data_IF_402578133842
#
_entry.id   IF_402578133842
#
_cell.length_a   1.000
_cell.length_b   1.000
_cell.length_c   1.000
_cell.angle_alpha   90.00
_cell.angle_beta   90.00
_cell.angle_gamma   90.00
#
_symmetry.space_group_name_H-M   'P 1'
#
loop_
_entity.id
_entity.type
_entity.pdbx_description
1 polymer ?
#
# COMPACT_ATOMS: atom_id res chain seq x y z
N UNK A 1 -1.59 -1.81 34.00
CA UNK A 1 -1.54 -3.15 33.20
C UNK A 1 -0.08 -3.16 32.75
N UNK A 2 0.58 -4.31 32.20
CA UNK A 2 1.61 -4.17 31.58
C UNK A 2 0.73 -4.51 30.32
N UNK A 3 1.73 -3.37 29.27
CA UNK A 3 1.34 -3.45 27.69
C UNK A 3 1.44 -4.98 27.24
N UNK A 4 0.09 -5.47 26.55
CA UNK A 4 0.58 -6.76 26.06
C UNK A 4 1.75 -6.81 24.92
N UNK A 5 2.86 -7.73 24.92
CA UNK A 5 3.95 -7.83 23.88
C UNK A 5 3.28 -7.87 22.53
N UNK A 6 4.17 -6.54 21.14
CA UNK A 6 3.75 -7.23 20.34
C UNK A 6 4.19 -8.38 19.48
N UNK A 7 3.84 -8.64 18.16
CA UNK A 7 4.09 -9.82 17.29
C UNK A 7 5.40 -9.73 17.30
N UNK A 8 6.32 -8.67 17.18
CA UNK A 8 7.46 -8.71 17.06
C UNK A 8 8.41 -7.47 17.96
N UNK A 9 8.03 -7.76 19.33
CA UNK A 9 8.28 -7.32 20.38
C UNK A 9 10.03 -7.90 20.53
N UNK A 10 10.87 -7.07 21.04
CA UNK A 10 12.42 -7.61 20.38
C UNK A 10 12.98 -7.51 19.53
N UNK A 11 12.77 -7.35 18.55
CA UNK A 11 13.19 -7.54 17.17
C UNK A 11 13.63 -5.97 17.18
N UNK A 12 14.87 -5.91 16.36
CA UNK A 12 15.23 -3.95 16.00
C UNK A 12 15.14 -4.58 14.46
N UNK A 13 14.88 -2.92 13.81
CA UNK A 13 14.95 -2.85 12.48
C UNK A 13 16.05 -1.51 12.32
N UNK A 14 17.03 -1.42 11.45
CA UNK A 14 17.91 -0.76 10.92
C UNK A 14 17.13 -0.46 9.46
N UNK A 15 16.50 0.85 9.48
CA UNK A 15 15.72 1.31 8.74
C UNK A 15 16.27 2.31 7.58
N UNK A 16 17.65 2.54 6.54
CA UNK A 16 18.31 2.74 5.47
C UNK A 16 17.13 3.77 4.32
N UNK A 17 15.72 3.04 4.29
CA UNK A 17 15.15 3.74 3.30
C UNK A 17 14.25 4.94 3.45
N UNK A 18 14.01 5.31 2.03
CA UNK A 18 13.29 7.01 1.91
C UNK A 18 12.31 6.65 1.37
N UNK A 19 11.38 7.75 1.01
CA UNK A 19 10.09 7.73 0.45
C UNK A 19 9.01 7.30 0.93
N UNK A 20 8.74 5.86 0.07
CA UNK A 20 7.58 5.52 0.58
C UNK A 20 7.62 3.52 0.64
N UNK A 21 8.07 3.22 -0.25
CA UNK A 21 7.95 1.48 -0.18
C UNK A 21 8.59 0.96 0.65
N UNK A 22 9.83 1.27 1.49
CA UNK A 22 10.61 1.18 2.72
C UNK A 22 10.38 1.63 3.94
N UNK A 23 9.65 2.87 3.62
CA UNK A 23 9.45 3.45 5.02
C UNK A 23 7.65 2.52 5.37
N UNK A 24 7.22 2.53 4.75
CA UNK A 24 5.66 1.49 4.73
C UNK A 24 6.15 0.20 5.54
N UNK A 25 6.85 -0.38 4.34
CA UNK A 25 6.90 -1.52 5.30
C UNK A 25 7.74 -1.79 6.61
N UNK A 26 8.57 -0.82 7.36
CA UNK A 26 9.02 -0.34 8.40
C UNK A 26 8.30 -0.22 9.41
N UNK A 27 7.67 0.78 9.04
CA UNK A 27 6.18 0.91 10.03
C UNK A 27 5.45 0.11 9.91
N UNK A 28 4.71 -0.81 9.69
CA UNK A 28 4.09 -1.61 9.54
C UNK A 28 4.61 -2.71 10.52
N UNK A 29 6.32 -3.26 10.62
CA UNK A 29 7.44 -4.02 11.58
C UNK A 29 7.28 -2.89 13.18
N UNK A 30 7.28 -2.05 13.23
CA UNK A 30 6.61 -1.00 14.20
C UNK A 30 5.42 -0.93 14.93
N UNK A 31 4.21 -0.97 13.90
CA UNK A 31 3.23 -1.09 14.57
C UNK A 31 2.76 -2.67 15.09
N UNK A 32 3.60 -3.56 14.17
CA UNK A 32 3.50 -5.08 15.08
C UNK A 32 4.31 -5.13 16.48
N UNK A 33 5.04 -4.04 17.00
CA UNK A 33 6.09 -4.04 17.96
C UNK A 33 7.64 -4.08 17.81
N UNK A 34 8.03 -4.02 16.63
CA UNK A 34 9.34 -3.73 16.62
C UNK A 34 10.03 -2.39 16.88
N UNK A 35 11.25 -2.16 17.47
CA UNK A 35 11.86 -1.36 17.66
C UNK A 35 12.61 -0.65 16.37
N UNK A 36 12.44 0.27 15.69
CA UNK A 36 12.74 0.66 14.18
C UNK A 36 13.26 1.95 14.12
N UNK A 37 15.02 1.72 14.08
CA UNK A 37 15.61 3.16 14.23
C UNK A 37 15.35 3.61 12.48
N UNK A 38 15.23 4.95 12.43
CA UNK A 38 15.49 5.24 10.82
C UNK A 38 16.75 5.67 10.61
N UNK A 39 17.57 5.70 9.69
CA UNK A 39 18.81 6.34 9.24
C UNK A 39 18.46 7.56 8.46
N UNK A 40 18.51 8.86 8.50
CA UNK A 40 18.70 9.60 8.05
C UNK A 40 19.76 10.55 7.70
N UNK A 41 19.59 11.33 6.92
CA UNK A 41 20.59 12.33 6.02
C UNK A 41 20.60 13.63 7.10
N UNK A 42 21.95 14.17 7.61
CA UNK A 42 21.76 15.20 8.81
C UNK A 42 21.65 16.84 7.79
N UNK A 43 21.09 17.42 8.35
CA UNK A 43 20.09 18.29 8.12
C UNK A 43 18.80 18.04 7.13
N UNK A 44 19.13 17.46 5.61
CA UNK A 44 17.45 17.28 5.36
C UNK A 44 17.00 15.90 5.27
N UNK A 45 17.55 14.81 5.81
CA UNK A 45 16.55 13.84 6.53
C UNK A 45 15.93 12.95 5.25
N UNK A 46 14.56 12.36 5.27
CA UNK A 46 13.62 11.88 4.54
C UNK A 46 13.67 12.66 3.15
N UNK A 47 13.34 12.63 1.79
CA UNK A 47 13.10 13.40 0.46
C UNK A 47 11.75 13.99 1.21
N UNK A 48 10.90 13.06 1.30
CA UNK A 48 9.89 13.52 1.71
C UNK A 48 9.34 14.61 2.75
N UNK A 49 10.40 15.08 3.85
CA UNK A 49 9.85 15.63 4.50
C UNK A 49 9.50 17.21 4.06
N UNK A 50 10.52 17.52 2.74
CA UNK A 50 10.47 18.40 1.47
C UNK A 50 9.15 18.34 0.77
N UNK A 51 8.26 17.47 0.70
CA UNK A 51 7.05 17.13 0.04
C UNK A 51 6.17 17.79 0.47
N UNK A 52 5.91 19.31 0.32
CA UNK A 52 4.67 19.69 0.58
C UNK A 52 4.32 20.84 -0.70
N UNK A 53 2.74 21.71 -0.76
CA UNK A 53 1.67 21.40 0.62
C UNK A 53 1.03 19.75 0.15
N UNK A 54 0.75 18.98 0.94
CA UNK A 54 -0.25 20.00 2.44
C UNK A 54 0.99 20.15 3.34
N UNK A 55 0.79 20.75 4.19
CA UNK A 55 1.56 20.53 5.67
C UNK A 55 1.16 20.51 6.67
N UNK A 56 1.06 19.87 7.90
CA UNK A 56 0.57 19.84 9.18
C UNK A 56 0.72 21.41 9.50
N UNK A 57 -0.23 21.61 10.64
CA UNK A 57 -0.10 23.07 11.42
C UNK A 57 1.32 23.74 12.04
N UNK A 58 2.15 22.66 12.03
CA UNK A 58 3.41 22.72 12.65
C UNK A 58 4.63 22.69 11.50
N UNK A 59 4.22 22.82 10.18
CA UNK A 59 4.79 23.09 9.34
C UNK A 59 5.71 21.54 8.18
N UNK A 60 5.39 20.61 8.90
CA UNK A 60 5.73 19.07 8.61
C UNK A 60 4.78 18.74 7.58
N UNK A 61 5.88 17.91 6.49
CA UNK A 61 5.11 17.03 5.24
C UNK A 61 3.79 16.34 6.01
N UNK A 62 2.92 16.21 5.05
CA UNK A 62 1.73 15.19 5.84
C UNK A 62 2.13 14.05 4.67
N UNK A 63 3.20 13.91 3.76
CA UNK A 63 3.74 12.66 3.29
C UNK A 63 4.18 12.02 4.24
N UNK A 64 5.70 12.30 5.13
CA UNK A 64 6.13 12.25 5.99
C UNK A 64 5.38 11.48 6.67
N UNK A 65 4.68 12.70 7.45
CA UNK A 65 3.71 11.87 8.91
C UNK A 65 3.30 10.51 8.43
N UNK A 66 2.51 10.32 7.44
CA UNK A 66 1.74 9.67 7.37
C UNK A 66 2.37 8.25 6.83
N UNK A 67 3.34 8.40 7.02
CA UNK A 67 4.53 6.40 7.31
C UNK A 67 5.84 6.15 8.03
N UNK A 68 5.91 7.39 9.15
CA UNK A 68 6.94 7.00 9.62
C UNK A 68 6.72 6.90 11.18
N UNK A 69 5.34 6.58 11.84
CA UNK A 69 5.25 6.91 12.98
C UNK A 69 5.85 5.04 13.54
N UNK A 70 6.04 4.92 15.23
CA UNK A 70 6.48 4.25 15.57
C UNK A 70 7.99 3.51 14.72
N UNK A 71 8.71 5.02 14.90
CA UNK A 71 10.07 4.72 14.32
C UNK A 71 10.77 5.97 15.57
N UNK A 72 12.25 5.62 15.75
CA UNK A 72 13.30 6.73 16.45
C UNK A 72 14.13 6.69 15.06
N UNK A 73 14.60 8.17 15.04
CA UNK A 73 15.41 8.86 14.06
C UNK A 73 16.66 9.05 14.40
N UNK A 74 17.91 8.17 13.47
CA UNK A 74 19.36 8.77 14.11
C UNK A 74 19.85 9.59 12.78
N UNK A 75 20.50 10.79 13.06
CA UNK A 75 21.12 11.59 11.62
C UNK A 75 22.78 10.87 11.70
N UNK A 76 22.78 10.35 10.46
CA UNK A 76 24.36 9.91 9.89
C UNK A 76 24.62 10.48 8.21
N UNK A 77 25.16 11.27 7.80
CA UNK A 77 25.92 11.19 6.91
C UNK A 77 27.37 9.70 6.89
N UNK A 78 26.69 8.34 5.79
CA UNK A 78 27.02 7.43 5.27
C UNK A 78 28.79 7.59 4.32
N UNK A 79 28.91 8.96 4.23
CA UNK A 79 30.24 9.08 3.96
C UNK A 79 31.06 10.14 4.63
N UNK A 80 30.42 10.18 6.11
CA UNK A 80 31.59 10.54 7.08
C UNK A 80 32.06 9.06 7.54
N UNK A 81 33.62 8.48 8.02
CA UNK A 81 33.92 7.43 8.62
C UNK A 81 33.41 7.61 9.79
N UNK A 82 33.19 8.06 10.48
CA UNK A 82 32.79 7.79 11.95
C UNK A 82 30.84 7.41 12.20
N UNK A 83 30.61 8.14 11.11
CA UNK A 83 29.18 8.21 10.59
C UNK A 83 28.76 6.69 10.27
N UNK A 84 29.91 6.43 9.30
CA UNK A 84 29.87 5.03 8.62
C UNK A 84 29.67 4.21 9.73
N UNK A 85 30.85 3.65 10.78
CA UNK A 85 31.13 3.21 11.71
C UNK A 85 29.52 2.89 12.50
N UNK A 86 29.31 4.07 13.21
CA UNK A 86 28.03 3.70 13.46
C UNK A 86 26.69 3.53 13.04
N UNK A 87 26.62 3.28 11.80
CA UNK A 87 25.54 3.05 11.08
C UNK A 87 25.72 1.54 10.78
N UNK A 88 26.88 0.87 10.86
CA UNK A 88 27.65 -0.70 11.02
C UNK A 88 27.63 -1.34 12.49
N UNK A 89 27.54 -0.32 13.45
CA UNK A 89 27.32 -0.70 15.09
C UNK A 89 25.84 -0.93 15.01
N UNK A 90 25.20 -0.05 14.54
CA UNK A 90 23.91 -0.18 14.34
C UNK A 90 23.03 -1.73 13.66
N UNK A 91 23.25 -1.97 12.13
CA UNK A 91 23.45 -3.09 11.35
C UNK A 91 23.79 -4.16 12.24
N UNK A 92 24.47 -4.45 12.70
CA UNK A 92 24.94 -5.71 13.79
C UNK A 92 24.01 -5.87 14.75
N UNK A 93 23.70 -5.06 15.21
CA UNK A 93 22.52 -5.14 16.37
C UNK A 93 21.36 -4.80 15.84
N UNK A 94 21.38 -4.96 14.83
CA UNK A 94 19.55 -4.97 14.40
C UNK A 94 19.21 -6.24 13.69
N UNK A 95 18.19 -7.25 13.91
CA UNK A 95 17.73 -7.73 13.41
C UNK A 95 17.59 -8.37 11.50
N UNK A 96 16.89 -6.64 11.47
CA UNK A 96 16.56 -6.68 10.07
C UNK A 96 17.35 -5.25 9.39
N UNK A 97 17.91 -5.34 8.33
CA UNK A 97 18.31 -3.80 7.84
C UNK A 97 17.53 -3.98 6.64
N UNK A 98 16.97 -2.72 6.30
CA UNK A 98 16.25 -2.31 4.96
C UNK A 98 16.83 -1.37 4.38
N UNK A 99 16.84 -1.13 2.75
CA UNK A 99 17.52 0.07 2.19
C UNK A 99 16.36 -0.52 1.09
N UNK A 100 16.97 0.79 0.19
CA UNK A 100 16.03 1.17 -1.40
C UNK A 100 16.99 2.25 -1.39
N UNK A 101 18.46 2.38 -1.86
CA UNK A 101 19.28 2.84 -2.24
C UNK A 101 19.59 2.53 -3.61
N UNK A 102 20.12 3.55 -4.72
CA UNK A 102 20.54 3.11 -6.05
C UNK A 102 21.82 1.61 -5.57
N UNK A 103 22.27 1.04 -6.68
CA UNK A 103 23.16 0.03 -6.43
C UNK A 103 24.20 0.13 -6.12
N UNK A 104 25.25 -0.05 -5.23
CA UNK A 104 26.61 0.06 -5.01
C UNK A 104 26.65 1.22 -3.91
N UNK A 105 25.58 1.95 -2.92
CA UNK A 105 25.56 2.65 -1.87
C UNK A 105 26.00 1.70 -0.72
N UNK A 106 24.92 1.44 -0.40
CA UNK A 106 25.32 0.30 0.59
C UNK A 106 26.26 -0.24 0.90
N UNK A 107 27.56 -1.25 -0.31
CA UNK A 107 28.32 -1.83 -0.33
C UNK A 107 29.58 -0.52 -0.01
N UNK A 108 29.73 0.60 -0.94
CA UNK A 108 30.29 1.45 -0.85
C UNK A 108 30.98 2.14 0.90
N UNK A 109 29.68 1.74 1.77
CA UNK A 109 29.30 2.36 2.86
C UNK A 109 29.68 0.89 4.10
N UNK A 110 30.20 -0.10 3.43
CA UNK A 110 30.39 -1.04 4.09
C UNK A 110 28.50 -1.96 4.64
N UNK A 111 27.52 -1.62 4.41
CA UNK A 111 26.34 -1.99 4.75
C UNK A 111 25.81 -3.09 4.07
N UNK A 112 26.70 -3.28 2.96
CA UNK A 112 25.70 -4.46 1.75
C UNK A 112 25.77 -5.94 2.67
N UNK A 113 24.39 -6.50 2.15
CA UNK A 113 24.11 -7.51 2.68
C UNK A 113 25.35 -8.59 2.72
N UNK A 114 26.26 -9.10 2.01
CA UNK A 114 27.65 -9.94 1.97
C UNK A 114 27.99 -9.63 2.79
N UNK A 115 28.53 -8.37 3.10
CA UNK A 115 29.60 -7.50 3.85
C UNK A 115 28.85 -7.67 5.88
N UNK A 116 27.78 -7.36 5.90
CA UNK A 116 27.32 -7.52 6.90
C UNK A 116 27.19 -8.77 7.26
N UNK A 117 26.54 -9.91 6.60
CA UNK A 117 26.68 -11.40 6.73
C UNK A 117 27.78 -12.01 7.32
N UNK A 118 28.55 -11.66 6.62
CA UNK A 118 30.37 -11.88 7.25
C UNK A 118 30.42 -12.00 8.38
N UNK A 119 29.80 -11.37 8.87
CA UNK A 119 30.14 -10.34 10.70
C UNK A 119 28.70 -11.59 11.77
N UNK A 120 27.40 -11.42 10.96
CA UNK A 120 26.27 -11.75 11.52
C UNK A 120 25.26 -12.69 10.24
N UNK A 121 25.52 -14.23 10.88
CA UNK A 121 24.84 -15.14 9.85
C UNK A 121 23.71 -14.92 9.62
N UNK A 122 22.97 -14.79 11.05
CA UNK A 122 21.42 -14.75 11.20
C UNK A 122 20.64 -13.37 10.89
N UNK A 123 21.83 -12.18 10.20
CA UNK A 123 20.92 -10.94 9.80
C UNK A 123 20.08 -11.51 8.61
N UNK A 124 18.71 -10.51 8.81
CA UNK A 124 17.57 -10.61 7.46
C UNK A 124 18.04 -9.57 6.76
N UNK A 125 18.24 -9.14 5.96
CA UNK A 125 18.53 -8.10 4.87
C UNK A 125 17.68 -7.74 4.18
N UNK A 126 16.79 -6.83 3.52
CA UNK A 126 15.56 -5.90 2.74
C UNK A 126 16.38 -5.22 1.86
N UNK A 127 16.08 -5.50 0.31
CA UNK A 127 16.51 -4.78 -0.78
C UNK A 127 15.19 -4.40 -1.02
N UNK A 128 14.63 -3.16 -1.37
CA UNK A 128 13.68 -2.81 -2.56
C UNK A 128 14.09 -1.78 -3.67
N UNK A 129 14.47 -2.59 -4.96
CA UNK A 129 14.91 -1.88 -5.93
C UNK A 129 14.05 -1.14 -7.02
N UNK A 130 14.24 -0.63 -7.64
CA UNK A 130 13.72 -0.04 -8.91
C UNK A 130 12.80 -0.71 -10.23
N UNK A 131 13.68 -0.66 -11.32
CA UNK A 131 13.05 -1.84 -12.48
C UNK A 131 13.62 -2.40 -12.68
N UNK A 132 13.84 -3.53 -11.51
CA UNK A 132 14.24 -4.81 -11.74
C UNK A 132 16.23 -4.45 -11.12
N UNK A 133 16.79 -5.34 -11.81
CA UNK A 133 18.22 -5.34 -11.81
C UNK A 133 19.23 -4.50 -12.14
N UNK A 134 18.23 -3.56 -13.29
CA UNK A 134 19.32 -2.64 -13.54
C UNK A 134 19.47 -1.36 -13.30
N UNK A 135 20.43 -0.33 -13.45
CA UNK A 135 20.32 1.00 -13.28
C UNK A 135 18.92 2.12 -13.64
N UNK A 136 17.55 1.16 -14.05
CA UNK A 136 16.84 2.04 -14.26
C UNK A 136 16.40 2.99 -12.81
N UNK A 137 15.69 4.11 -12.91
CA UNK A 137 15.41 4.77 -11.98
C UNK A 137 13.97 4.40 -11.01
N UNK A 138 13.96 3.78 -9.68
CA UNK A 138 12.81 3.42 -9.28
C UNK A 138 11.50 4.07 -8.79
N UNK A 139 10.98 5.22 -9.49
CA UNK A 139 9.71 5.50 -8.97
C UNK A 139 8.41 5.21 -9.27
N UNK A 140 7.47 5.07 -8.70
CA UNK A 140 6.19 4.45 -8.59
C UNK A 140 5.94 5.34 -9.58
N UNK A 141 5.33 5.72 -10.41
CA UNK A 141 4.94 6.75 -11.65
C UNK A 141 5.56 6.09 -12.62
N UNK A 142 6.91 5.57 -12.93
CA UNK A 142 7.74 4.89 -13.87
C UNK A 142 7.21 3.87 -13.89
N UNK A 143 7.02 2.82 -12.78
CA UNK A 143 7.07 1.60 -12.58
C UNK A 143 5.27 1.34 -13.16
N UNK A 144 4.08 2.30 -12.74
CA UNK A 144 2.90 2.28 -13.05
C UNK A 144 2.89 2.17 -15.14
N UNK A 145 4.17 3.11 -15.36
CA UNK A 145 4.04 3.78 -16.38
C UNK A 145 4.79 2.25 -17.45
N UNK A 146 5.75 1.70 -16.91
CA UNK A 146 6.36 0.51 -17.88
C UNK A 146 5.98 -0.57 -17.23
N UNK A 147 5.88 -1.03 -16.30
CA UNK A 147 5.01 -2.03 -15.87
C UNK A 147 3.28 -2.23 -16.44
N UNK A 148 2.90 -1.45 -17.19
CA UNK A 148 1.96 -1.63 -17.59
C UNK A 148 0.40 -1.54 -16.98
N UNK A 149 0.62 -1.01 -15.86
CA UNK A 149 -0.75 -0.64 -14.92
C UNK A 149 -1.59 0.67 -15.65
N UNK A 150 -1.08 1.58 -16.39
CA UNK A 150 -1.27 3.09 -16.84
C UNK A 150 -1.86 2.53 -18.22
N UNK A 151 -1.25 1.46 -18.56
CA UNK A 151 -2.03 1.19 -20.06
C UNK A 151 -3.38 0.34 -19.89
N UNK A 152 -3.67 0.06 -18.97
CA UNK A 152 -5.11 -0.87 -18.14
C UNK A 152 -6.07 0.30 -17.64
N UNK A 153 -5.10 1.93 -17.09
CA UNK A 153 -6.22 2.51 -16.44
C UNK A 153 -6.26 3.75 -16.93
N UNK A 154 -7.60 4.14 -17.10
CA UNK A 154 -8.44 5.19 -17.51
C UNK A 154 -9.66 4.68 -18.09
N UNK A 155 -10.18 5.97 -19.21
CA UNK A 155 -11.32 5.82 -19.88
C UNK A 155 -11.15 5.16 -21.56
N UNK A 156 -11.90 4.29 -21.94
CA UNK A 156 -11.58 3.64 -23.08
C UNK A 156 -11.33 4.78 -24.24
N UNK A 157 -10.39 4.63 -24.96
CA UNK A 157 -9.84 5.57 -25.80
C UNK A 157 -8.99 6.61 -25.49
N UNK A 158 -9.24 6.75 -23.97
CA UNK A 158 -8.55 8.18 -23.65
C UNK A 158 -7.29 7.89 -23.25
N UNK A 159 -6.42 8.81 -22.59
CA UNK A 159 -5.09 8.84 -22.29
C UNK A 159 -4.67 7.89 -20.78
N UNK A 160 -3.51 7.55 -20.95
CA UNK A 160 -3.69 6.72 -20.08
C UNK A 160 -3.35 6.97 -18.61
N UNK A 161 -3.33 6.85 -17.83
CA UNK A 161 -3.39 7.14 -16.49
C UNK A 161 -3.09 6.54 -15.16
N UNK A 162 -2.14 7.26 -13.95
CA UNK A 162 -1.46 6.79 -12.77
C UNK A 162 -3.18 6.06 -12.17
N UNK A 163 -2.58 5.73 -11.01
CA UNK A 163 -3.88 5.55 -9.48
C UNK A 163 -3.26 6.58 -8.96
N UNK A 164 -4.29 7.20 -8.66
CA UNK A 164 -4.17 8.51 -7.86
C UNK A 164 -2.91 8.41 -6.38
N UNK A 165 -2.72 7.04 -6.01
CA UNK A 165 -1.95 7.53 -5.17
C UNK A 165 -0.54 6.59 -5.46
N UNK A 166 0.66 6.39 -5.03
CA UNK A 166 2.10 5.80 -5.76
C UNK A 166 2.12 3.97 -5.28
N UNK A 167 0.97 3.72 -5.69
CA UNK A 167 0.37 1.98 -5.12
C UNK A 167 0.96 0.95 -5.80
N UNK A 168 2.69 1.42 -6.78
CA UNK A 168 3.25 0.26 -6.27
C UNK A 168 4.41 0.41 -5.51
N UNK A 169 4.56 1.84 -5.03
CA UNK A 169 4.97 1.91 -3.66
C UNK A 169 4.78 0.84 -2.42
N UNK A 170 3.27 1.52 -2.49
CA UNK A 170 2.75 0.50 -1.07
C UNK A 170 2.58 -0.72 -1.63
N UNK A 171 2.29 -1.55 -2.48
CA UNK A 171 2.42 -3.15 -2.99
C UNK A 171 4.03 -3.20 -2.70
N UNK A 172 5.12 -2.97 -2.81
CA UNK A 172 6.39 -3.17 -2.66
C UNK A 172 6.82 -2.82 -1.20
N UNK A 173 6.25 -2.06 -0.29
CA UNK A 173 6.30 -2.55 1.07
C UNK A 173 5.26 -3.03 1.75
N UNK A 174 4.68 -3.77 1.26
CA UNK A 174 4.02 -4.60 1.57
C UNK A 174 4.58 -6.08 1.33
N UNK A 175 5.16 -6.24 -0.22
CA UNK A 175 5.88 -7.45 0.10
C UNK A 175 7.04 -7.54 0.54
N UNK A 176 7.84 -6.34 0.83
CA UNK A 176 8.82 -6.33 1.12
C UNK A 176 8.73 -6.47 3.09
N UNK A 177 7.34 -6.36 3.85
CA UNK A 177 7.04 -6.67 5.26
C UNK A 177 6.72 -8.47 4.58
N UNK A 178 5.91 -8.75 3.63
CA UNK A 178 5.90 -10.40 4.12
C UNK A 178 7.07 -11.18 4.05
N UNK A 179 7.90 -10.45 2.87
CA UNK A 179 9.28 -10.97 2.83
C UNK A 179 10.27 -11.25 4.10
N UNK A 180 10.71 -10.05 4.57
CA UNK A 180 10.96 -9.98 5.63
C UNK A 180 10.33 -10.98 7.07
N UNK A 181 9.32 -11.19 7.06
CA UNK A 181 8.15 -11.45 8.24
C UNK A 181 8.40 -13.07 7.72
N UNK A 182 9.00 -13.40 6.26
CA UNK A 182 8.94 -14.85 6.14
C UNK A 182 10.58 -15.45 6.30
N UNK A 183 11.63 -14.32 6.17
CA UNK A 183 12.81 -14.52 6.18
C UNK A 183 13.20 -14.29 7.59
N UNK A 184 12.48 -14.00 8.88
CA UNK A 184 12.51 -14.26 9.85
C UNK A 184 12.37 -15.27 10.83
N UNK A 185 10.67 -16.08 10.37
CA UNK A 185 10.09 -17.30 10.46
C UNK A 185 11.87 -18.40 9.88
N UNK A 186 12.12 -18.03 8.96
CA UNK A 186 13.01 -19.05 8.36
C UNK A 186 14.34 -19.42 9.46
N UNK A 187 14.79 -18.10 9.69
CA UNK A 187 16.05 -17.75 11.12
C UNK A 187 15.64 -18.29 11.96
N UNK A 188 14.31 -18.13 12.59
CA UNK A 188 14.01 -18.77 13.97
C UNK A 188 13.88 -20.32 14.00
N UNK A 189 14.18 -20.98 12.57
CA UNK A 189 13.76 -22.69 12.17
C UNK A 189 15.37 -22.91 12.70
N UNK A 190 16.23 -21.90 11.30
CA UNK A 190 17.36 -22.65 11.13
C UNK A 190 18.33 -21.80 11.93
N UNK A 191 18.68 -20.79 12.47
CA UNK A 191 19.49 -19.54 13.00
C UNK A 191 20.09 -18.87 11.60
N UNK A 192 19.48 -19.19 10.18
CA UNK A 192 20.32 -18.51 9.09
C UNK A 192 19.44 -17.37 8.98
N UNK A 193 20.15 -16.09 8.76
CA UNK A 193 19.15 -15.06 7.70
C UNK A 193 19.17 -15.20 6.64
N UNK A 194 19.01 -14.31 5.95
CA UNK A 194 18.73 -14.32 4.41
C UNK A 194 18.51 -12.70 3.76
N UNK A 195 18.75 -12.53 2.37
CA UNK A 195 18.39 -11.56 1.81
C UNK A 195 17.14 -11.84 0.85
N UNK A 196 16.07 -10.46 1.11
CA UNK A 196 15.42 -10.74 0.80
C UNK A 196 15.17 -9.39 -0.27
N UNK A 197 14.58 -9.44 -1.85
CA UNK A 197 14.98 -8.91 -2.58
C UNK A 197 13.39 -8.35 -3.41
N UNK A 198 12.96 -7.30 -3.16
CA UNK A 198 11.32 -6.67 -3.78
C UNK A 198 11.81 -5.19 -5.11
N UNK A 199 11.16 -5.28 -6.22
CA UNK A 199 11.56 -4.59 -7.03
C UNK A 199 10.20 -4.30 -7.95
N UNK A 200 9.92 -2.70 -7.98
CA UNK A 200 8.75 -2.29 -8.32
C UNK A 200 8.28 -3.05 -9.66
N UNK A 201 8.84 -3.75 -10.23
CA UNK A 201 8.64 -4.02 -11.77
C UNK A 201 8.03 -5.28 -11.28
N UNK A 202 8.60 -6.13 -11.07
CA UNK A 202 7.73 -7.51 -10.47
C UNK A 202 6.66 -7.32 -9.59
N UNK A 203 6.61 -6.30 -9.11
CA UNK A 203 5.40 -6.04 -8.08
C UNK A 203 4.68 -5.31 -8.98
N UNK A 204 4.91 -4.59 -9.69
CA UNK A 204 3.54 -4.05 -10.59
C UNK A 204 3.13 -4.94 -11.47
N UNK A 205 3.83 -6.20 -12.07
CA UNK A 205 3.76 -7.28 -13.25
C UNK A 205 2.96 -7.87 -12.08
N UNK A 206 2.91 -8.05 -10.70
CA UNK A 206 2.02 -9.44 -10.30
C UNK A 206 0.86 -8.86 -9.80
N UNK A 207 0.99 -7.31 -9.68
CA UNK A 207 -0.25 -7.05 -9.14
C UNK A 207 -1.45 -6.69 -10.26
N UNK A 208 -0.99 -6.80 -11.37
CA UNK A 208 -1.77 -6.94 -12.71
C UNK A 208 -2.92 -7.74 -12.95
N UNK A 209 -2.82 -9.30 -11.80
CA UNK A 209 -3.70 -10.37 -11.83
C UNK A 209 -4.26 -10.68 -12.84
N UNK A 210 -5.60 -10.36 -12.74
CA UNK A 210 -6.45 -10.97 -13.67
C UNK A 210 -5.88 -10.72 -15.46
N UNK A 211 -5.54 -9.09 -15.03
CA UNK A 211 -4.83 -8.72 -16.60
C UNK A 211 -3.74 -8.98 -17.35
N UNK A 212 -2.72 -9.31 -16.35
CA UNK A 212 -1.65 -10.15 -16.46
C UNK A 212 -2.00 -11.99 -17.23
N UNK A 213 -2.79 -12.43 -16.57
CA UNK A 213 -3.39 -14.02 -16.87
C UNK A 213 -3.73 -13.79 -18.09
N UNK A 214 -4.92 -12.37 -18.80
CA UNK A 214 -5.51 -12.52 -20.07
C UNK A 214 -4.30 -12.91 -21.22
N UNK A 215 -3.35 -11.96 -21.08
CA UNK A 215 -2.31 -12.05 -21.79
C UNK A 215 -1.32 -13.64 -21.68
N UNK A 216 -1.09 -14.31 -20.88
CA UNK A 216 -0.18 -15.10 -20.52
C UNK A 216 -0.71 -16.33 -20.94
N UNK A 217 -2.15 -16.28 -20.59
CA UNK A 217 -2.87 -17.33 -20.71
C UNK A 217 -3.68 -17.77 -22.21
N UNK A 218 -4.27 -16.19 -22.84
CA UNK A 218 -5.26 -16.31 -24.02
C UNK A 218 -4.75 -14.67 -25.13
N UNK A 219 -3.23 -14.45 -24.71
CA UNK A 219 -2.64 -13.53 -25.94
C UNK A 219 -3.28 -12.75 -25.94
N UNK A 220 -3.98 -12.27 -25.34
CA UNK A 220 -5.20 -11.19 -25.58
C UNK A 220 -4.26 -9.98 -24.49
N UNK A 221 -3.91 -9.09 -25.08
CA UNK A 221 -3.40 -7.67 -24.59
C UNK A 221 -4.50 -6.77 -23.74
N UNK A 222 -5.01 -6.76 -22.81
CA UNK A 222 -5.74 -5.62 -21.88
C UNK A 222 -5.72 -4.73 -22.39
N UNK A 223 -6.85 -3.06 -22.58
CA UNK A 223 -6.65 -2.15 -23.05
C UNK A 223 -7.27 -1.49 -21.60
N UNK A 224 -7.36 -0.13 -21.43
CA UNK A 224 -8.21 0.86 -20.65
C UNK A 224 -9.97 0.86 -21.00
N UNK A 225 -10.57 0.35 -20.21
CA UNK A 225 -12.24 0.18 -19.96
C UNK A 225 -13.29 1.47 -19.13
N UNK A 226 -12.27 2.00 -18.46
CA UNK A 226 -12.57 2.93 -17.41
C UNK A 226 -13.17 1.86 -16.22
N UNK A 227 -14.08 2.01 -15.82
CA UNK A 227 -14.49 1.65 -14.53
C UNK A 227 -15.12 -0.29 -14.66
N UNK A 228 -15.18 -0.36 -16.05
CA UNK A 228 -15.93 -1.93 -16.62
C UNK A 228 -15.13 -2.87 -15.82
N UNK A 229 -15.57 -3.98 -15.76
CA UNK A 229 -14.43 -5.16 -15.62
C UNK A 229 -14.71 -6.01 -16.53
N UNK A 230 -13.50 -6.36 -17.25
CA UNK A 230 -13.24 -6.72 -18.51
C UNK A 230 -14.31 -8.22 -19.06
N UNK A 231 -14.01 -9.12 -18.04
CA UNK A 231 -15.11 -10.36 -17.47
C UNK A 231 -16.68 -10.51 -17.35
N UNK A 232 -17.13 -9.84 -16.26
CA UNK A 232 -18.40 -9.36 -15.86
C UNK A 232 -19.05 -8.48 -16.08
N UNK A 233 -20.49 -8.50 -16.45
CA UNK A 233 -21.43 -7.44 -16.76
C UNK A 233 -22.81 -7.66 -16.19
N UNK A 234 -23.58 -6.23 -15.65
CA UNK A 234 -22.37 -4.82 -15.05
C UNK A 234 -21.80 -5.37 -13.89
N UNK A 235 -20.59 -4.61 -14.07
CA UNK A 235 -19.90 -5.17 -12.58
C UNK A 235 -19.12 -3.53 -13.34
N UNK A 236 -19.72 -2.11 -12.85
CA UNK A 236 -19.09 -0.58 -13.10
C UNK A 236 -19.59 0.51 -12.47
N UNK A 237 -19.53 1.85 -13.33
CA UNK A 237 -20.31 2.41 -12.82
C UNK A 237 -21.64 2.54 -13.70
N UNK A 238 -22.52 3.03 -12.89
CA UNK A 238 -23.65 3.31 -13.32
C UNK A 238 -23.88 5.02 -13.03
N UNK A 239 -25.29 5.71 -14.16
CA UNK A 239 -25.30 6.47 -13.69
C UNK A 239 -27.17 7.22 -13.34
N UNK A 240 -27.04 7.18 -12.02
CA UNK A 240 -28.75 7.99 -11.77
C UNK A 240 -29.26 9.37 -12.27
N UNK A 241 -29.70 9.99 -11.76
CA UNK A 241 -30.43 11.48 -11.84
C UNK A 241 -29.61 12.26 -11.90
N UNK A 242 -28.74 12.41 -10.06
CA UNK A 242 -28.13 12.87 -9.72
C UNK A 242 -26.57 12.72 -9.59
N UNK A 243 -26.10 11.90 -10.00
CA UNK A 243 -24.68 11.37 -10.31
C UNK A 243 -24.47 9.85 -10.77
N UNK A 244 -22.77 9.44 -10.53
CA UNK A 244 -22.85 8.38 -10.41
C UNK A 244 -22.76 7.08 -9.45
N UNK A 245 -22.70 6.11 -9.52
CA UNK A 245 -22.97 4.96 -8.13
C UNK A 245 -21.93 3.69 -9.06
N UNK A 246 -21.70 3.26 -8.51
CA UNK A 246 -21.37 1.65 -8.45
C UNK A 246 -22.02 0.40 -8.31
N UNK A 247 -22.16 -0.62 -9.22
CA UNK A 247 -22.44 -1.56 -9.33
C UNK A 247 -21.74 -3.00 -9.11
N UNK A 248 -21.67 -3.93 -8.62
CA UNK A 248 -21.19 -5.38 -8.73
C UNK A 248 -22.04 -6.48 -9.01
N UNK A 249 -22.55 -6.75 -10.00
CA UNK A 249 -23.64 -8.11 -10.44
C UNK A 249 -22.79 -9.26 -10.63
N UNK A 250 -21.90 -9.88 -10.09
CA UNK A 250 -21.34 -11.04 -10.42
C UNK A 250 -21.70 -12.35 -10.80
N UNK A 251 -23.28 -12.48 -10.74
CA UNK A 251 -23.58 -13.74 -11.01
C UNK A 251 -25.21 -13.26 -11.76
N UNK A 252 -25.62 -14.72 -12.70
CA UNK A 252 -27.32 -14.52 -13.13
C UNK A 252 -28.09 -14.12 -11.92
N UNK A 253 -28.23 -15.17 -10.94
CA UNK A 253 -29.03 -14.69 -9.85
C UNK A 253 -29.34 -13.20 -9.29
N UNK A 254 -27.98 -12.92 -9.24
CA UNK A 254 -28.15 -11.15 -9.04
C UNK A 254 -28.20 -10.55 -9.92
N UNK A 255 -28.11 -10.54 -10.98
CA UNK A 255 -28.74 -10.20 -12.42
C UNK A 255 -30.35 -10.00 -12.57
N UNK A 256 -31.08 -11.08 -12.07
CA UNK A 256 -31.98 -11.27 -12.45
C UNK A 256 -32.83 -10.64 -10.98
N UNK A 257 -32.22 -10.27 -10.02
CA UNK A 257 -32.73 -9.83 -8.67
C UNK A 257 -32.68 -8.21 -9.07
N UNK A 258 -31.00 -7.58 -9.56
CA UNK A 258 -31.28 -6.33 -10.33
C UNK A 258 -32.65 -6.13 -10.96
N UNK A 259 -33.36 -6.89 -12.08
CA UNK A 259 -34.25 -6.39 -13.00
C UNK A 259 -35.30 -6.48 -12.39
N UNK A 260 -35.66 -6.70 -11.35
CA UNK A 260 -36.40 -6.79 -10.27
C UNK A 260 -36.92 -5.69 -9.57
N UNK A 261 -35.62 -5.46 -9.34
CA UNK A 261 -35.64 -3.71 -8.19
C UNK A 261 -35.92 -2.93 -9.44
N UNK A 262 -35.15 -2.89 -10.26
CA UNK A 262 -35.84 -1.92 -11.52
C UNK A 262 -37.16 -1.47 -11.96
N UNK A 263 -38.09 -2.96 -12.14
CA UNK A 263 -39.02 -3.03 -12.37
C UNK A 263 -38.93 -2.99 -14.20
N UNK A 264 -37.79 -3.89 -14.53
CA UNK A 264 -37.16 -4.56 -16.05
C UNK A 264 -37.35 -5.91 -15.94
N UNK A 265 -38.68 -7.11 -15.66
CA UNK A 265 -38.19 -8.28 -15.53
C UNK A 265 -38.30 -8.73 -17.03
N UNK A 266 -38.10 -8.21 -18.03
CA UNK A 266 -37.87 -8.47 -19.56
C UNK A 266 -36.49 -8.93 -19.74
N UNK A 267 -35.59 -7.94 -19.42
CA UNK A 267 -34.31 -8.11 -19.08
C UNK A 267 -34.05 -9.56 -18.78
N UNK A 268 -34.30 -9.61 -17.20
CA UNK A 268 -33.66 -11.07 -17.05
C UNK A 268 -34.13 -11.99 -18.18
N UNK A 269 -35.35 -12.20 -18.80
CA UNK A 269 -35.66 -13.19 -20.17
C UNK A 269 -35.06 -13.37 -21.36
N UNK A 270 -34.71 -12.01 -21.84
CA UNK A 270 -34.27 -11.37 -22.61
C UNK A 270 -32.62 -12.61 -23.03
N UNK A 271 -32.11 -13.20 -24.03
CA UNK A 271 -31.23 -14.11 -24.42
C UNK A 271 -29.76 -13.55 -24.40
N UNK A 272 -30.17 -12.45 -24.67
CA UNK A 272 -28.92 -11.54 -24.88
C UNK A 272 -28.18 -11.11 -23.60
N UNK A 273 -28.82 -11.07 -22.57
CA UNK A 273 -28.86 -11.24 -21.06
C UNK A 273 -28.66 -11.48 -20.32
N UNK A 274 -29.20 -13.28 -20.32
CA UNK A 274 -29.72 -14.20 -19.57
C UNK A 274 -28.41 -14.65 -18.73
N UNK A 275 -27.23 -14.99 -19.71
CA UNK A 275 -25.85 -15.17 -18.88
C UNK A 275 -24.50 -14.33 -18.56
N UNK A 276 -23.86 -14.23 -17.70
CA UNK A 276 -23.15 -13.27 -17.58
C UNK A 276 -21.81 -12.99 -18.95
N UNK A 277 -21.41 -14.47 -19.41
CA UNK A 277 -20.84 -13.96 -20.95
C UNK A 277 -21.75 -12.86 -21.90
N UNK A 278 -23.15 -13.88 -22.05
CA UNK A 278 -23.70 -12.62 -22.94
C UNK A 278 -24.28 -11.44 -22.66
N UNK A 279 -24.12 -10.82 -21.82
CA UNK A 279 -24.26 -9.54 -20.86
C UNK A 279 -23.08 -9.45 -21.74
N UNK A 280 -21.63 -9.86 -20.95
CA UNK A 280 -20.47 -9.32 -21.55
C UNK A 280 -20.11 -8.76 -23.19
N UNK A 281 -20.86 -9.45 -23.63
CA UNK A 281 -20.75 -9.52 -25.09
C UNK A 281 -21.75 -8.39 -25.70
N UNK A 282 -22.47 -8.49 -24.98
CA UNK A 282 -23.61 -7.35 -25.29
C UNK A 282 -24.08 -6.28 -24.35
N UNK A 283 -23.06 -5.75 -24.17
CA UNK A 283 -22.55 -4.90 -22.89
C UNK A 283 -23.62 -3.23 -23.01
N UNK A 284 -23.05 -2.96 -24.29
CA UNK A 284 -23.50 -1.18 -24.54
C UNK A 284 -25.02 -1.24 -24.42
N UNK A 285 -25.65 -2.61 -24.99
CA UNK A 285 -27.00 -2.65 -25.58
C UNK A 285 -27.75 -2.78 -24.04
N UNK A 286 -26.82 -3.39 -22.81
CA UNK A 286 -27.79 -3.37 -21.41
C UNK A 286 -27.44 -2.44 -20.88
N UNK A 287 -26.55 -1.91 -21.06
CA UNK A 287 -26.60 -0.13 -20.20
C UNK A 287 -27.14 0.72 -20.54
N UNK A 288 -27.52 0.75 -22.13
CA UNK A 288 -28.55 1.56 -23.02
C UNK A 288 -30.11 0.88 -22.53
N UNK A 289 -30.02 -0.13 -22.06
CA UNK A 289 -31.25 -0.55 -21.72
C UNK A 289 -32.05 -0.23 -19.89
N UNK A 290 -31.01 -0.28 -19.29
CA UNK A 290 -30.88 0.18 -18.20
C UNK A 290 -30.78 2.16 -17.56
N UNK A 291 -30.11 2.35 -18.72
CA UNK A 291 -29.87 3.87 -18.60
C UNK A 291 -31.59 4.76 -18.47
N UNK A 292 -32.61 4.44 -19.11
CA UNK A 292 -33.50 5.37 -18.63
C UNK A 292 -34.04 5.32 -17.38
N UNK A 293 -34.59 3.93 -16.95
CA UNK A 293 -34.82 3.45 -15.55
C UNK A 293 -33.92 4.11 -14.41
N UNK A 294 -32.73 4.31 -14.47
CA UNK A 294 -31.78 4.80 -13.53
C UNK A 294 -31.68 6.13 -13.60
N UNK A 295 -32.13 7.16 -13.88
CA UNK A 295 -32.42 8.15 -14.36
C UNK A 295 -33.78 9.04 -13.13
N UNK A 296 -34.71 7.91 -13.25
CA UNK A 296 -35.66 8.42 -12.46
C UNK A 296 -35.27 8.26 -10.90
N UNK A 297 -34.62 8.02 -9.85
CA UNK A 297 -33.88 8.36 -8.90
C UNK A 297 -32.65 8.91 -8.03
N UNK A 298 -32.22 8.85 -7.33
CA UNK A 298 -31.14 9.45 -7.32
C UNK A 298 -29.94 8.11 -7.00
N UNK A 299 -28.88 8.19 -6.66
CA UNK A 299 -27.83 6.71 -6.62
C UNK A 299 -27.98 6.50 -5.27
N UNK A 300 -27.99 7.25 -4.29
CA UNK A 300 -28.40 6.99 -2.81
C UNK A 300 -30.07 6.02 -3.01
N UNK A 301 -31.07 6.26 -3.52
CA UNK A 301 -32.07 5.57 -3.45
C UNK A 301 -32.09 4.14 -4.48
N UNK A 302 -31.16 3.83 -5.46
CA UNK A 302 -30.54 3.22 -5.96
C UNK A 302 -29.80 1.77 -5.02
N UNK A 303 -28.97 2.60 -4.29
CA UNK A 303 -27.89 1.88 -3.65
C UNK A 303 -28.59 1.75 -2.29
N UNK A 304 -29.70 2.23 -1.99
CA UNK A 304 -30.18 1.67 -0.77
C UNK A 304 -31.24 0.51 -1.09
N UNK A 305 -32.03 0.76 -2.52
CA UNK A 305 -32.91 -0.10 -3.37
C UNK A 305 -32.12 -1.49 -3.58
N UNK A 306 -30.98 -1.88 -4.56
CA UNK A 306 -30.37 -2.46 -4.80
C UNK A 306 -29.57 -2.91 -3.34
N UNK A 307 -29.00 -2.20 -2.30
CA UNK A 307 -28.47 -3.17 -1.34
C UNK A 307 -29.93 -3.80 -0.42
N UNK A 308 -30.34 -3.55 -0.41
CA UNK A 308 -31.31 -4.30 0.50
C UNK A 308 -31.93 -5.43 -0.20
N UNK A 309 -32.02 -5.63 -1.73
CA UNK A 309 -32.02 -7.04 -2.60
C UNK A 309 -30.57 -7.94 -2.75
N UNK A 310 -29.79 -7.72 -1.80
CA UNK A 310 -28.27 -7.97 -1.70
C UNK A 310 -27.61 -7.97 -2.88
N UNK A 311 -27.41 -6.93 -3.92
CA UNK A 311 -27.09 -6.63 -5.21
C UNK A 311 -25.62 -5.67 -4.40
N UNK A 312 -24.62 -5.98 -4.47
CA UNK A 312 -23.53 -4.98 -4.14
C UNK A 312 -23.04 -3.63 -4.77
N UNK A 313 -23.06 -2.52 -4.47
CA UNK A 313 -23.63 -1.57 -4.85
C UNK A 313 -22.90 -0.30 -3.41
N UNK A 314 -22.56 0.77 -4.48
CA UNK A 314 -22.29 2.34 -3.51
C UNK A 314 -22.23 2.89 -4.46
N UNK A 315 -21.72 3.84 -3.22
CA UNK A 315 -21.52 5.53 -3.65
C UNK A 315 -20.26 5.81 -3.99
N UNK A 316 -19.50 6.76 -5.21
CA UNK A 316 -18.16 7.15 -5.37
C UNK A 316 -17.68 8.06 -4.34
N UNK A 317 -17.35 7.63 -2.88
CA UNK A 317 -17.20 8.56 -1.95
C UNK A 317 -15.38 9.46 -1.98
N UNK A 318 -15.64 10.79 -1.66
CA UNK A 318 -14.57 11.50 -1.23
C UNK A 318 -13.75 10.65 -0.06
N UNK A 319 -12.28 10.79 -0.24
CA UNK A 319 -11.35 10.57 0.84
C UNK A 319 -12.39 10.63 2.51
N UNK A 320 -12.88 11.93 2.84
CA UNK A 320 -13.02 12.57 4.05
C UNK A 320 -14.81 11.95 4.20
N UNK A 321 -15.66 11.53 3.29
CA UNK A 321 -16.76 10.72 3.29
C UNK A 321 -16.30 8.90 3.26
N UNK A 322 -15.26 8.35 2.90
CA UNK A 322 -14.83 6.92 3.43
C UNK A 322 -14.29 7.01 4.90
N UNK A 323 -13.61 8.06 5.46
CA UNK A 323 -13.52 7.90 6.73
C UNK A 323 -14.70 7.71 7.71
N UNK A 324 -16.01 9.02 7.25
CA UNK A 324 -16.97 8.60 7.83
C UNK A 324 -17.67 7.41 7.78
N UNK A 325 -17.82 6.83 6.76
CA UNK A 325 -17.97 5.33 6.36
C UNK A 325 -17.41 4.35 7.51
N UNK A 326 -16.22 4.36 7.41
CA UNK A 326 -15.38 3.26 8.54
C UNK A 326 -15.74 3.82 10.02
N UNK A 327 -16.08 5.18 10.14
CA UNK A 327 -16.80 5.08 11.38
C UNK A 327 -18.07 4.69 11.44
N UNK A 328 -19.27 4.52 10.68
CA UNK A 328 -20.09 4.39 10.71
C UNK A 328 -20.69 2.37 10.41
N UNK A 329 -19.36 1.99 10.14
CA UNK A 329 -19.21 0.77 10.43
C UNK A 329 -18.25 -0.03 11.21
N UNK A 330 -18.16 1.11 12.44
CA UNK A 330 -17.38 0.61 13.00
C UNK A 330 -15.97 -0.15 13.54
N UNK A 331 -15.36 0.56 11.69
CA UNK A 331 -13.91 0.62 11.81
C UNK A 331 -13.26 1.79 12.44
N UNK A 332 -11.85 1.45 13.04
CA UNK A 332 -11.42 2.27 14.04
C UNK A 332 -10.23 2.75 12.79
N UNK A 333 -10.46 3.44 11.68
CA UNK A 333 -9.66 4.34 10.86
C UNK A 333 -8.69 4.96 10.83
N UNK A 334 -8.77 5.53 11.81
CA UNK A 334 -7.73 6.35 12.65
C UNK A 334 -6.68 6.20 13.46
N UNK A 335 -5.63 6.20 13.75
CA UNK A 335 -4.29 5.90 14.83
C UNK A 335 -3.73 7.22 15.14
N UNK A 336 -4.07 7.72 16.49
CA UNK A 336 -3.44 9.44 17.20
C UNK A 336 -2.34 8.74 17.89
N UNK A 337 -1.60 9.34 17.60
CA UNK A 337 -0.12 9.31 18.68
C UNK A 337 0.35 10.64 18.81
N UNK A 338 0.55 10.39 19.82
CA UNK A 338 1.23 11.58 20.64
C UNK A 338 2.46 12.05 21.06
N UNK A 339 3.19 12.85 20.31
CA UNK A 339 4.87 13.22 19.92
C UNK A 339 5.01 13.64 21.59
N UNK A 340 6.29 13.56 22.06
CA UNK A 340 7.34 13.87 22.84
C UNK A 340 7.21 15.58 23.44
N UNK A 341 7.01 16.41 22.05
CA UNK A 341 5.85 17.67 22.56
C UNK A 341 4.91 17.85 22.95
N UNK A 342 4.21 16.55 23.11
CA UNK A 342 2.44 16.22 23.52
C UNK A 342 1.64 16.96 22.07
N UNK A 343 2.05 17.50 20.95
CA UNK A 343 1.36 17.15 19.34
C UNK A 343 0.63 15.76 19.37
N UNK A 344 -0.70 15.75 18.70
CA UNK A 344 -1.58 14.59 18.84
C UNK A 344 -1.16 14.36 17.03
N UNK A 345 -0.54 13.64 16.57
CA UNK A 345 -1.12 13.27 15.03
C UNK A 345 -1.44 11.98 14.67
N UNK A 346 -2.39 12.14 13.76
CA UNK A 346 -3.42 11.19 13.15
C UNK A 346 -2.85 10.69 11.99
N UNK A 347 -2.89 9.43 11.73
CA UNK A 347 -2.66 8.19 10.83
C UNK A 347 -3.57 7.71 10.33
N UNK A 348 -3.45 7.40 9.33
CA UNK A 348 -4.40 5.60 8.91
C UNK A 348 -3.72 4.74 9.90
N UNK A 349 -5.01 3.91 10.40
CA UNK A 349 -4.87 2.75 11.27
C UNK A 349 -4.10 1.88 10.40
N UNK A 350 -2.87 1.05 10.96
CA UNK A 350 -3.35 -0.33 10.35
C UNK A 350 -4.27 -1.17 10.59
N UNK A 351 -4.34 -1.85 9.11
CA UNK A 351 -5.67 -2.41 8.65
C UNK A 351 -5.84 -4.18 9.52
N UNK A 352 -4.12 -4.46 10.16
CA UNK A 352 -4.39 -5.75 10.73
C UNK A 352 -4.86 -6.07 12.09
N UNK A 353 -5.92 -6.79 12.29
CA UNK A 353 -6.25 -7.17 13.80
C UNK A 353 -6.05 -8.20 13.89
N UNK A 354 -4.40 -8.33 14.99
CA UNK A 354 -3.90 -9.99 15.43
C UNK A 354 -5.12 -10.18 16.79
N UNK A 355 -5.78 -11.22 17.31
CA UNK A 355 -6.54 -11.26 18.84
C UNK A 355 -5.70 -11.11 19.70
N UNK A 356 -4.12 -11.57 19.74
CA UNK A 356 -3.42 -11.76 20.60
C UNK A 356 -2.33 -10.46 20.97
N UNK A 357 -1.59 -10.33 20.08
CA UNK A 357 -0.88 -9.10 19.68
C UNK A 357 -1.49 -7.91 18.94
N UNK A 358 -1.99 -7.60 19.50
CA UNK A 358 -2.89 -6.12 18.46
C UNK A 358 -1.77 -5.28 18.39
N UNK A 359 -1.79 -4.77 16.94
CA UNK A 359 -0.73 -3.73 16.81
C UNK A 359 -1.32 -2.43 17.51
N UNK A 360 0.05 -1.63 17.46
CA UNK A 360 0.24 -0.24 18.49
C UNK A 360 0.94 0.95 17.89
N UNK A 361 0.26 1.76 18.40
CA UNK A 361 1.30 3.04 17.93
C UNK A 361 1.80 4.07 19.07
N UNK A 362 3.09 3.93 19.52
CA UNK A 362 3.86 3.86 20.17
C UNK A 362 4.57 5.49 20.21
N UNK A 363 5.03 5.45 18.77
CA UNK A 363 5.33 6.87 18.70
C UNK A 363 5.06 7.78 17.88
N UNK A 364 5.25 9.17 17.66
CA UNK A 364 4.45 9.93 16.69
C UNK A 364 5.79 9.64 15.83
N UNK A 365 5.46 10.62 14.39
CA UNK A 365 6.73 10.41 13.23
C UNK A 365 8.02 11.35 13.93
N UNK A 366 9.29 10.94 14.10
CA UNK A 366 10.16 12.14 14.45
C UNK A 366 10.87 13.02 13.84
N UNK A 367 11.42 13.89 14.66
CA UNK A 367 12.05 14.83 14.28
C UNK A 367 13.35 14.22 13.41
N UNK A 368 14.26 15.21 12.80
CA UNK A 368 15.54 14.37 11.60
C UNK A 368 16.41 14.68 12.70
N UNK A 369 16.88 13.01 13.29
CA UNK A 369 17.75 12.47 14.26
C UNK A 369 17.27 13.07 15.62
N UNK A 370 16.27 13.01 16.07
CA UNK A 370 15.58 13.10 17.52
C UNK A 370 16.16 12.38 18.67
N UNK A 371 16.56 11.11 18.23
CA UNK A 371 17.02 10.12 19.11
C UNK A 371 18.72 9.94 18.85
N UNK A 372 19.05 10.57 18.15
CA UNK A 372 20.61 10.27 17.62
C UNK A 372 21.57 10.03 18.88
N UNK A 373 21.60 10.99 20.21
CA UNK A 373 22.27 11.08 21.20
C UNK A 373 22.25 10.27 21.92
N UNK A 374 20.76 9.22 22.23
CA UNK A 374 20.07 7.79 22.84
C UNK A 374 20.54 6.56 21.87
N UNK A 375 20.92 6.77 21.14
CA UNK A 375 21.03 5.78 20.02
C UNK A 375 22.56 5.33 19.66
N UNK A 376 23.23 6.36 19.49
CA UNK A 376 24.92 6.86 19.98
C UNK A 376 24.96 6.08 21.60
N UNK A 377 24.76 6.33 22.53
CA UNK A 377 24.74 5.57 23.58
C UNK A 377 24.00 4.23 23.81
N UNK A 378 23.41 4.09 23.46
CA UNK A 378 22.80 2.46 23.02
C UNK A 378 24.01 1.35 22.27
N UNK A 379 24.81 1.98 21.56
CA UNK A 379 25.69 1.24 20.68
C UNK A 379 26.90 1.18 20.91
N UNK A 380 27.22 2.19 22.27
CA UNK A 380 28.84 2.50 23.01
C UNK A 380 29.04 0.73 23.72
N UNK A 381 29.74 -0.08 24.05
CA UNK A 381 30.22 -0.72 24.53
C UNK A 381 29.66 -0.61 26.00
#
# INVERSE_FOLDING_TARGET
MSATPGALDGLRVADFSRVLAGPIATMILGDLGADVVKVERPGSGDDTRAWGPPWSPEGVSSYYLGVNRNKRSIALDLKDPADAETARALSLRADVVIENFRPGVMARAGLDHETLRAHRADLVSCRIAGLGRGDLPGYDFLAQAMGGLMSITGDAGGEPHKVGVALVDVMAGLHAAIGILAALRHRDATGEGQLVEVDLLSTTLFSLANQASNWLTAGVVPGRMGNRHPSIAPYETLRASDGPFVIAVGNDEQFRAMCGVLDLPELAGDARFATNSARVTNREALLDALAPTLRDASAAVWVTRLGAAGIPCGMVNQVDQAFALAREVGLEAVATVIGDDGVAVDTVANPLHLSRTPTTYRLAPPGIGEHTEAIRAELTP
#
